data_IF_485823774569
#
_entry.id   IF_485823774569
#
_cell.length_a   1.000
_cell.length_b   1.000
_cell.length_c   1.000
_cell.angle_alpha   90.00
_cell.angle_beta   90.00
_cell.angle_gamma   90.00
#
_symmetry.space_group_name_H-M   'P 1'
#
loop_
_entity.id
_entity.type
_entity.pdbx_description
1 polymer ?
#
# COMPACT_ATOMS: atom_id res chain seq x y z
N UNK A 1 -7.00 10.46 13.33
CA UNK A 1 -6.91 9.29 13.29
C UNK A 1 -7.34 8.74 12.26
N UNK A 2 -7.29 8.60 10.76
CA UNK A 2 -8.04 7.75 9.94
C UNK A 2 -7.65 5.76 9.93
N UNK A 3 -8.26 5.14 9.06
CA UNK A 3 -7.76 3.98 9.07
C UNK A 3 -8.15 3.37 7.05
N UNK A 4 -6.91 2.77 6.90
CA UNK A 4 -7.32 2.29 5.55
C UNK A 4 -6.75 0.83 5.12
N UNK A 5 -7.31 -0.22 4.21
CA UNK A 5 -6.85 -0.77 3.46
C UNK A 5 -6.13 -0.65 2.51
N UNK A 6 -4.77 -1.22 2.40
CA UNK A 6 -3.88 -0.98 1.08
C UNK A 6 -3.70 -2.74 1.06
N UNK A 7 -3.75 -2.84 0.12
CA UNK A 7 -3.46 -4.03 -1.45
C UNK A 7 -2.30 -4.42 -1.85
N UNK A 8 -1.77 -5.33 -1.71
CA UNK A 8 -0.28 -5.97 -2.18
C UNK A 8 -0.52 -7.54 -2.71
N UNK A 9 0.02 -7.59 -3.66
CA UNK A 9 0.21 -8.64 -4.37
C UNK A 9 1.50 -9.50 -3.33
N UNK A 10 1.23 -10.46 -2.64
CA UNK A 10 2.42 -11.62 -2.24
C UNK A 10 3.53 -11.84 -2.97
N UNK A 11 3.64 -11.87 -4.20
CA UNK A 11 4.99 -12.34 -4.96
C UNK A 11 5.29 -10.49 -5.47
N UNK A 12 4.96 -9.49 -5.44
CA UNK A 12 5.82 -8.38 -5.61
C UNK A 12 6.39 -7.56 -3.93
N UNK A 13 5.46 -7.45 -3.69
CA UNK A 13 5.71 -7.37 -1.59
C UNK A 13 4.74 -7.83 -0.69
N UNK A 14 5.34 -8.99 -0.24
CA UNK A 14 4.31 -9.78 0.96
C UNK A 14 4.50 -8.85 2.22
N UNK A 15 3.89 -9.15 3.48
CA UNK A 15 3.82 -8.71 4.81
C UNK A 15 5.63 -8.93 5.31
N UNK A 16 6.11 -10.16 4.93
CA UNK A 16 7.47 -10.94 5.58
C UNK A 16 8.62 -10.16 4.37
N UNK A 17 8.21 -9.68 3.57
CA UNK A 17 9.35 -8.69 2.40
C UNK A 17 9.19 -7.59 3.53
N UNK A 18 7.74 -7.16 3.91
CA UNK A 18 8.02 -5.48 4.44
C UNK A 18 8.56 -5.92 5.33
N UNK A 19 8.61 -6.69 6.63
CA UNK A 19 9.10 -7.09 7.73
C UNK A 19 10.73 -7.08 7.37
N UNK A 20 11.09 -7.58 6.11
CA UNK A 20 12.47 -7.73 6.33
C UNK A 20 13.31 -6.71 6.19
N UNK A 21 12.43 -5.57 5.45
CA UNK A 21 12.96 -4.38 4.58
C UNK A 21 13.61 -3.89 5.72
N UNK A 22 14.69 -2.62 5.73
CA UNK A 22 15.40 -1.70 6.98
C UNK A 22 13.62 -0.86 6.89
N UNK A 23 14.50 -0.70 8.38
CA UNK A 23 12.91 -0.25 9.13
C UNK A 23 11.34 -0.27 9.32
N UNK A 24 11.93 -1.21 8.59
CA UNK A 24 10.28 -2.54 8.11
C UNK A 24 9.17 -1.51 7.34
N UNK A 25 9.55 -0.74 6.72
CA UNK A 25 9.15 0.52 5.81
C UNK A 25 9.17 0.13 4.15
N UNK A 26 7.95 0.27 3.31
CA UNK A 26 8.39 0.36 1.82
C UNK A 26 7.45 1.80 1.67
N UNK A 27 8.20 2.10 0.61
CA UNK A 27 7.25 3.23 -0.53
C UNK A 27 6.14 2.59 -0.76
N UNK A 28 5.17 3.11 -0.46
CA UNK A 28 4.03 1.78 -1.50
C UNK A 28 3.43 2.85 -2.73
N UNK A 29 4.28 1.95 -3.91
CA UNK A 29 4.68 2.59 -5.15
C UNK A 29 3.87 1.57 -6.22
N UNK A 30 4.02 2.00 -7.03
CA UNK A 30 3.12 1.22 -8.16
C UNK A 30 1.35 1.28 -8.44
N UNK A 31 0.53 2.28 -7.60
CA UNK A 31 -0.56 3.09 -7.41
C UNK A 31 -0.93 3.29 -8.78
N UNK A 32 -1.33 2.98 -9.77
CA UNK A 32 -2.23 3.66 -11.15
C UNK A 32 -3.39 3.91 -11.03
N UNK A 33 -3.75 4.08 -10.17
CA UNK A 33 -5.15 3.98 -10.24
C UNK A 33 -5.92 5.88 -9.60
N UNK A 34 -6.49 6.20 -10.07
CA UNK A 34 -6.42 7.67 -9.96
C UNK A 34 -7.13 8.36 -8.37
N UNK A 35 -8.14 7.34 -8.25
CA UNK A 35 -8.96 7.68 -6.84
C UNK A 35 -8.18 7.02 -5.61
N UNK A 36 -7.44 5.38 -5.63
CA UNK A 36 -6.56 5.58 -4.34
C UNK A 36 -4.88 6.11 -4.55
N UNK A 37 -4.77 6.57 -5.34
CA UNK A 37 -3.78 8.11 -5.39
C UNK A 37 -4.28 9.03 -4.49
N UNK A 38 -5.28 9.88 -4.91
CA UNK A 38 -6.24 10.68 -4.37
C UNK A 38 -6.30 10.57 -3.17
N UNK A 39 -6.88 9.15 -2.43
CA UNK A 39 -6.86 8.83 -0.96
C UNK A 39 -5.17 9.01 -0.13
N UNK A 40 -3.98 8.33 -0.80
CA UNK A 40 -3.04 8.65 -0.01
C UNK A 40 -2.56 10.86 0.14
N UNK A 41 -2.87 11.27 -1.68
CA UNK A 41 -1.79 12.27 -1.79
C UNK A 41 -3.07 13.53 -0.46
N UNK A 42 -4.37 13.33 -1.19
CA UNK A 42 -5.64 14.45 -0.37
C UNK A 42 -5.58 14.10 1.00
N UNK A 43 -5.75 12.91 1.60
CA UNK A 43 -6.54 12.61 2.48
C UNK A 43 -5.57 11.66 3.99
N UNK A 44 -4.45 10.59 3.59
CA UNK A 44 -3.72 9.93 4.34
C UNK A 44 -2.63 11.37 4.89
N UNK A 45 -2.92 10.87 6.27
CA UNK A 45 -1.89 11.40 7.35
C UNK A 45 -0.69 10.32 8.02
N UNK A 46 0.42 11.26 7.87
CA UNK A 46 1.05 10.32 9.22
C UNK A 46 0.79 10.20 10.14
N UNK A 47 1.04 8.42 10.67
CA UNK A 47 0.67 7.72 11.46
C UNK A 47 -1.14 7.18 11.72
N UNK A 48 -1.71 7.47 10.70
CA UNK A 48 -3.12 6.64 10.03
C UNK A 48 -2.90 5.20 10.19
N UNK A 49 -3.92 4.43 10.38
CA UNK A 49 -3.52 3.06 10.33
C UNK A 49 -3.77 2.36 8.88
N UNK A 50 -3.01 1.13 8.71
CA UNK A 50 -3.13 0.60 7.73
C UNK A 50 -3.12 -0.90 7.98
N UNK A 51 -4.53 -1.73 7.51
CA UNK A 51 -4.51 -2.80 7.44
C UNK A 51 -3.78 -3.44 5.72
N UNK A 52 -2.62 -4.24 6.21
CA UNK A 52 -1.80 -4.64 5.30
C UNK A 52 -2.63 -5.87 4.41
N UNK A 53 -3.15 -6.01 2.98
CA UNK A 53 -4.07 -7.07 2.57
C UNK A 53 -3.55 -7.43 1.55
N UNK A 54 -2.98 -9.07 1.83
CA UNK A 54 -2.61 -9.95 0.66
C UNK A 54 -4.05 -10.01 -0.54
N UNK A 55 -3.55 -9.90 -2.04
CA UNK A 55 -4.57 -9.92 -3.15
C UNK A 55 -3.77 -10.58 -3.98
N UNK A 56 -4.97 -11.14 -5.03
CA UNK A 56 -4.34 -12.04 -6.18
C UNK A 56 -3.62 -13.38 -5.63
N UNK A 57 -3.88 -13.90 -4.34
CA UNK A 57 -3.22 -14.84 -4.06
C UNK A 57 -3.77 -15.91 -3.96
N UNK A 58 -3.45 -17.05 -3.18
CA UNK A 58 -4.08 -18.59 -2.91
C UNK A 58 -5.49 -18.26 -1.94
N UNK A 59 -4.55 -17.20 -0.90
CA UNK A 59 -5.24 -17.27 0.61
C UNK A 59 -5.26 -15.42 0.71
N UNK A 60 -6.11 -14.54 0.09
CA UNK A 60 -6.22 -13.67 0.34
C UNK A 60 -6.75 -13.37 1.42
N UNK A 61 -6.58 -11.93 2.02
CA UNK A 61 -6.99 -11.61 3.55
C UNK A 61 -6.03 -10.80 4.08
N UNK A 62 -6.32 -10.14 5.80
CA UNK A 62 -5.28 -9.21 5.95
C UNK A 62 -4.58 -9.65 6.70
N UNK A 63 -2.99 -9.75 6.65
CA UNK A 63 -1.60 -10.28 6.72
C UNK A 63 -0.92 -9.21 8.27
N UNK A 64 -1.21 -8.19 8.10
CA UNK A 64 -0.35 -7.21 8.92
C UNK A 64 -0.89 -6.06 9.32
N UNK A 65 -0.90 -5.24 10.57
CA UNK A 65 -0.98 -3.93 10.84
C UNK A 65 -0.05 -3.10 11.01
N UNK A 66 -0.15 -2.47 9.86
CA UNK A 66 0.99 -1.14 9.68
C UNK A 66 0.61 0.17 10.17
N UNK A 67 1.32 1.24 9.51
CA UNK A 67 0.74 2.35 9.74
C UNK A 67 1.55 3.29 8.66
N UNK A 68 1.20 4.69 8.53
CA UNK A 68 1.36 5.93 7.39
C UNK A 68 2.79 6.12 7.90
N UNK A 69 4.01 6.03 7.17
CA UNK A 69 4.70 6.35 7.96
C UNK A 69 5.69 7.57 7.27
N UNK A 70 5.21 8.33 6.46
CA UNK A 70 5.81 9.36 5.98
C UNK A 70 4.44 10.50 5.16
N UNK A 71 4.35 11.98 5.03
CA UNK A 71 3.87 12.56 4.27
C UNK A 71 3.60 11.62 2.48
N UNK A 72 2.85 12.51 1.76
CA UNK A 72 2.62 12.32 0.53
C UNK A 72 4.11 12.71 -0.33
N UNK A 73 4.53 11.47 -1.24
CA UNK A 73 5.89 12.24 -2.52
C UNK A 73 5.78 11.62 -3.68
N UNK A 74 6.15 12.04 -4.56
CA UNK A 74 5.97 11.25 -6.21
C UNK A 74 6.33 9.71 -6.06
N UNK A 75 5.84 8.89 -6.37
CA UNK A 75 6.00 7.76 -6.82
C UNK A 75 7.26 7.63 -7.70
N UNK A 76 8.79 7.25 -7.65
CA UNK A 76 9.77 7.10 -8.05
C UNK A 76 9.69 6.24 -9.29
N UNK A 77 9.50 5.26 -8.94
CA UNK A 77 9.18 3.74 -10.17
C UNK A 77 8.48 4.97 -11.38
N UNK A 78 7.46 5.35 -11.28
CA UNK A 78 6.92 6.45 -12.74
C UNK A 78 7.71 7.22 -13.86
N UNK A 79 9.27 7.34 -13.27
CA UNK A 79 10.30 7.99 -14.01
C UNK A 79 11.29 6.55 -14.42
N UNK A 80 10.96 5.46 -13.70
CA UNK A 80 12.13 4.52 -14.42
C UNK A 80 11.27 3.59 -15.48
N UNK A 81 12.09 3.93 -16.60
CA UNK A 81 11.56 3.18 -18.09
C UNK A 81 11.40 1.82 -17.80
N UNK A 82 12.59 1.45 -17.12
CA UNK A 82 12.93 -0.03 -16.87
C UNK A 82 11.64 -1.19 -15.83
N UNK A 83 11.01 0.02 -15.37
CA UNK A 83 10.11 -0.09 -14.09
C UNK A 83 8.78 -0.45 -14.91
N UNK A 84 8.20 -1.75 -14.40
CA UNK A 84 6.88 -2.50 -14.32
C UNK A 84 5.67 -1.00 -14.42
N UNK A 85 5.95 0.32 -13.54
CA UNK A 85 5.10 1.27 -13.58
C UNK A 85 5.13 2.15 -14.15
N UNK A 86 6.45 2.62 -14.90
CA UNK A 86 6.39 3.60 -15.81
C UNK A 86 5.53 4.42 -16.48
N UNK A 87 5.52 5.46 -16.49
CA UNK A 87 4.61 6.57 -16.90
C UNK A 87 5.38 7.28 -17.66
N UNK A 88 5.19 7.29 -19.53
CA UNK A 88 6.07 7.77 -20.34
C UNK A 88 5.14 9.32 -20.16
N UNK A 89 4.36 9.85 -19.84
CA UNK A 89 3.97 11.17 -19.81
C UNK A 89 3.77 11.86 -17.79
N UNK A 90 4.41 11.01 -17.42
CA UNK A 90 4.64 12.03 -16.46
C UNK A 90 6.82 11.99 -16.26
N UNK A 91 6.52 13.31 -15.51
CA UNK A 91 8.17 14.10 -15.42
C UNK A 91 8.37 14.32 -13.98
N UNK A 92 9.23 14.50 -13.57
CA UNK A 92 9.84 15.23 -12.57
C UNK A 92 9.43 16.23 -12.01
N UNK A 93 8.83 16.91 -13.11
CA UNK A 93 8.45 18.93 -12.62
C UNK A 93 6.72 18.17 -12.50
N UNK A 94 6.19 17.58 -12.73
CA UNK A 94 4.69 17.52 -13.12
C UNK A 94 4.50 15.96 -12.93
N UNK A 95 4.59 15.05 -11.63
CA UNK A 95 4.42 13.77 -11.10
C UNK A 95 3.13 13.84 -11.08
N UNK A 96 2.22 12.51 -12.00
CA UNK A 96 1.32 11.81 -11.63
C UNK A 96 0.80 11.09 -10.74
N UNK A 97 2.04 10.32 -10.41
CA UNK A 97 1.56 9.19 -9.40
C UNK A 97 2.24 9.54 -8.02
N UNK A 98 1.60 9.42 -6.80
CA UNK A 98 2.47 9.64 -5.31
C UNK A 98 1.93 8.64 -4.62
N UNK A 99 2.59 8.43 -3.56
CA UNK A 99 2.85 7.23 -2.94
C UNK A 99 2.99 7.42 -1.10
N UNK A 100 2.94 7.28 -0.17
CA UNK A 100 3.55 7.23 0.87
C UNK A 100 4.11 6.02 1.49
N UNK A 101 5.14 6.29 2.73
CA UNK A 101 5.72 5.31 3.10
C UNK A 101 4.53 4.49 4.31
N UNK A 102 4.64 3.09 3.91
CA UNK A 102 3.94 2.41 4.72
C UNK A 102 4.92 1.24 5.64
N UNK A 103 4.65 1.28 7.05
CA UNK A 103 5.47 1.00 8.26
C UNK A 103 5.07 -0.12 9.08
N UNK A 104 5.84 -1.39 9.15
CA UNK A 104 5.12 -2.23 9.39
C UNK A 104 5.28 -2.16 10.82
N UNK A 105 3.71 -2.07 11.83
CA UNK A 105 3.52 -2.50 13.06
C UNK A 105 3.47 -3.73 13.89
N UNK A 106 2.81 -4.97 13.32
CA UNK A 106 2.71 -6.05 13.60
C UNK A 106 2.54 -6.96 12.71
N UNK A 107 3.07 -7.88 12.52
CA UNK A 107 2.16 -9.34 11.27
C UNK A 107 1.31 -10.03 12.56
N UNK A 108 -0.11 -9.78 11.82
CA UNK A 108 -1.25 -10.77 12.27
C UNK A 108 -1.75 -11.97 11.68
N UNK A 109 -1.80 -13.32 12.61
CA UNK A 109 -2.63 -14.65 11.69
C UNK A 109 -3.36 -13.71 10.45
N UNK A 110 -3.34 -14.41 9.29
CA UNK A 110 -4.15 -14.23 8.44
C UNK A 110 -5.71 -13.84 8.54
N UNK A 111 -6.15 -13.49 8.50
CA UNK A 111 -7.73 -12.60 8.26
C UNK A 111 -8.10 -12.86 7.01
N UNK A 112 -8.59 -13.96 6.55
CA UNK A 112 -8.66 -14.66 5.17
C UNK A 112 -10.98 -13.64 4.35
N UNK A 113 -10.29 -13.57 3.65
CA UNK A 113 -11.30 -12.45 2.84
C UNK A 113 -12.77 -13.32 3.48
N UNK A 114 -12.72 -14.52 3.19
CA UNK A 114 -13.93 -15.35 3.33
C UNK A 114 -14.59 -15.20 5.13
N UNK A 115 -13.69 -15.01 5.52
CA UNK A 115 -14.35 -14.39 7.16
C UNK A 115 -14.70 -13.25 7.05
N UNK A 116 -13.93 -12.13 6.17
CA UNK A 116 -14.11 -10.61 6.17
C UNK A 116 -15.66 -10.69 6.05
N UNK A 117 -15.89 -11.01 4.56
CA UNK A 117 -17.46 -11.28 4.22
C UNK A 117 -18.47 -11.80 5.13
N UNK A 118 -18.36 -12.58 6.31
CA UNK A 118 -19.13 -13.01 7.11
C UNK A 118 -19.21 -11.93 8.32
N UNK A 119 -18.85 -11.00 8.06
CA UNK A 119 -19.31 -9.38 8.80
C UNK A 119 -20.15 -8.53 8.39
N UNK A 120 -21.49 -8.68 8.78
CA UNK A 120 -21.85 -7.50 7.94
C UNK A 120 -21.89 -5.89 8.49
N UNK A 121 -21.51 -5.33 9.14
CA UNK A 121 -20.59 -4.28 8.84
C UNK A 121 -19.34 -3.67 8.09
N UNK A 122 -19.05 -5.02 7.27
CA UNK A 122 -17.95 -4.47 6.37
C UNK A 122 -18.85 -4.82 4.95
N UNK A 123 -19.96 -4.80 4.84
CA UNK A 123 -20.75 -4.48 3.37
C UNK A 123 -20.54 -3.36 2.35
#
# INVERSE_FOLDING_TARGET
>A
MRYWLMKSEPGDCSIDDLAAMPLQTVAWYGVRNYQARNFMRDQMRVGDGVLFYHSNCKEPGIAGIARVGSSVYPDATQFDRTSRYFDPKAAPEQPRWFNVDVQLLRKIPLIAIRELRQHPQLA
#
